data_IF_051004098837
#
_entry.id   IF_051004098837
#
_cell.length_a   1.000
_cell.length_b   1.000
_cell.length_c   1.000
_cell.angle_alpha   90.00
_cell.angle_beta   90.00
_cell.angle_gamma   90.00
#
_symmetry.space_group_name_H-M   'P 1'
#
loop_
_entity.id
_entity.type
_entity.pdbx_description
1 polymer ?
#
# COMPACT_ATOMS: atom_id res chain seq x y z
N UNK A 1 -7.07 8.16 11.80
CA UNK A 1 -6.37 8.69 12.86
C UNK A 1 -5.85 9.77 12.07
N UNK A 2 -5.63 9.51 10.72
CA UNK A 2 -5.24 10.57 9.73
C UNK A 2 -5.88 10.76 8.31
N UNK A 3 -7.36 9.87 8.55
CA UNK A 3 -8.10 9.97 7.63
C UNK A 3 -9.24 11.36 8.18
N UNK A 4 -8.99 12.78 7.35
CA UNK A 4 -10.20 13.39 7.68
C UNK A 4 -11.28 13.24 6.55
N UNK A 5 -12.36 12.17 6.46
CA UNK A 5 -13.34 12.06 5.79
C UNK A 5 -14.01 12.53 4.75
N UNK A 6 -13.55 12.06 3.43
CA UNK A 6 -14.82 12.63 2.38
C UNK A 6 -15.88 12.70 3.03
N UNK A 7 -16.97 13.54 2.74
CA UNK A 7 -18.47 13.63 3.21
C UNK A 7 -18.80 12.57 2.29
N UNK A 8 -19.20 11.11 2.75
CA UNK A 8 -20.09 10.53 1.63
C UNK A 8 -21.21 9.86 2.61
N UNK A 9 -22.13 10.98 2.60
CA UNK A 9 -23.75 10.77 3.29
C UNK A 9 -23.78 9.27 1.95
N UNK A 10 -23.83 8.42 2.50
CA UNK A 10 -24.60 7.10 2.07
C UNK A 10 -26.17 6.70 2.57
N UNK A 11 -26.72 7.63 1.61
CA UNK A 11 -27.91 7.70 2.04
C UNK A 11 -29.16 6.90 1.34
N UNK A 12 -29.43 5.94 1.50
CA UNK A 12 -29.82 4.43 0.76
C UNK A 12 -30.11 3.52 1.60
N UNK A 13 -31.65 3.88 2.26
CA UNK A 13 -32.74 2.97 2.91
C UNK A 13 -33.41 1.70 1.98
N UNK A 14 -32.80 0.53 1.76
CA UNK A 14 -32.91 -0.57 1.65
C UNK A 14 -34.15 -1.40 2.60
N UNK A 15 -35.07 -1.19 2.70
CA UNK A 15 -36.23 -2.19 3.74
C UNK A 15 -36.25 -3.37 3.08
N UNK A 16 -35.06 -4.48 3.25
CA UNK A 16 -35.39 -5.78 2.50
C UNK A 16 -35.35 -7.05 4.14
N UNK A 17 -36.16 -7.67 4.59
CA UNK A 17 -35.71 -8.28 5.85
C UNK A 17 -34.93 -9.97 5.50
N UNK A 18 -33.73 -9.10 5.05
CA UNK A 18 -32.75 -10.52 4.98
C UNK A 18 -31.82 -10.66 5.89
N UNK A 19 -31.55 -11.74 6.51
CA UNK A 19 -30.16 -11.95 7.34
C UNK A 19 -29.22 -11.27 7.43
N UNK A 20 -28.48 -10.22 7.90
CA UNK A 20 -27.14 -8.95 7.59
C UNK A 20 -26.47 -10.57 7.91
N UNK A 21 -25.80 -11.21 6.85
CA UNK A 21 -24.86 -11.68 6.41
C UNK A 21 -23.85 -10.81 7.35
N UNK A 22 -23.27 -10.85 8.70
CA UNK A 22 -21.53 -10.16 8.95
C UNK A 22 -20.46 -10.36 8.30
N UNK A 23 -19.91 -9.08 7.97
CA UNK A 23 -18.90 -8.82 7.03
C UNK A 23 -18.07 -9.05 7.68
N UNK A 24 -17.29 -10.17 8.27
CA UNK A 24 -15.51 -10.58 8.62
C UNK A 24 -15.13 -10.52 7.49
N UNK A 25 -13.82 -10.46 7.98
CA UNK A 25 -13.14 -10.55 7.05
C UNK A 25 -12.56 -11.67 6.85
N UNK A 26 -12.37 -12.65 5.62
CA UNK A 26 -12.31 -14.38 5.47
C UNK A 26 -11.08 -14.63 6.21
N UNK A 27 -10.24 -14.56 6.42
CA UNK A 27 -9.34 -14.89 7.36
C UNK A 27 -9.78 -14.95 9.10
N UNK A 28 -10.95 -14.10 9.69
CA UNK A 28 -11.49 -14.52 10.59
C UNK A 28 -12.88 -15.20 10.35
N UNK A 29 -13.07 -15.71 9.71
CA UNK A 29 -14.29 -16.43 9.66
C UNK A 29 -13.83 -18.04 9.13
N UNK A 30 -12.12 -18.47 8.79
CA UNK A 30 -12.11 -20.24 8.56
C UNK A 30 -10.71 -19.89 8.31
N UNK A 31 -9.76 -20.68 7.76
CA UNK A 31 -8.72 -21.17 7.54
C UNK A 31 -8.94 -20.93 5.75
N UNK A 32 -8.19 -20.42 5.29
CA UNK A 32 -7.75 -20.19 4.18
C UNK A 32 -8.44 -21.56 3.12
N UNK A 33 -8.13 -22.59 3.30
CA UNK A 33 -8.29 -24.17 2.54
C UNK A 33 -9.84 -24.61 2.96
N UNK A 34 -10.67 -24.47 3.67
CA UNK A 34 -12.12 -24.34 4.05
C UNK A 34 -13.08 -23.14 4.18
N UNK A 35 -12.40 -21.93 3.92
CA UNK A 35 -13.08 -20.81 3.43
C UNK A 35 -13.62 -20.87 2.24
N UNK A 36 -12.63 -21.32 1.59
CA UNK A 36 -12.74 -21.10 0.00
C UNK A 36 -12.96 -22.65 -0.81
N UNK A 37 -14.32 -23.05 0.04
CA UNK A 37 -15.07 -23.96 -0.60
C UNK A 37 -15.17 -23.57 -1.97
N UNK A 38 -16.07 -24.64 -2.98
CA UNK A 38 -16.17 -24.62 -4.53
C UNK A 38 -16.93 -23.63 -4.99
N UNK A 39 -17.83 -23.34 -4.18
CA UNK A 39 -18.91 -22.29 -4.90
C UNK A 39 -18.53 -20.86 -4.25
N UNK A 40 -17.59 -20.54 -3.45
CA UNK A 40 -16.85 -19.18 -2.62
C UNK A 40 -15.74 -19.10 -3.86
N UNK A 41 -14.89 -19.75 -4.15
CA UNK A 41 -13.62 -20.06 -5.16
C UNK A 41 -14.57 -19.82 -6.37
N UNK A 42 -15.15 -20.37 -7.27
CA UNK A 42 -16.02 -20.23 -8.45
C UNK A 42 -16.33 -18.48 -8.13
N UNK A 43 -17.38 -18.25 -7.34
CA UNK A 43 -17.70 -16.86 -6.99
C UNK A 43 -16.68 -15.98 -7.19
N UNK A 44 -15.83 -15.83 -6.91
CA UNK A 44 -14.53 -14.96 -6.74
C UNK A 44 -14.07 -14.52 -8.32
N UNK A 45 -14.02 -15.75 -9.07
CA UNK A 45 -13.60 -15.78 -10.81
C UNK A 45 -14.47 -15.16 -11.19
N UNK A 46 -15.51 -15.25 -10.94
CA UNK A 46 -16.98 -14.39 -11.87
C UNK A 46 -17.17 -13.16 -11.59
N UNK A 47 -16.53 -12.23 -10.76
CA UNK A 47 -16.86 -10.89 -10.52
C UNK A 47 -15.58 -10.24 -11.44
N UNK A 48 -16.01 -9.32 -12.43
CA UNK A 48 -14.56 -8.69 -12.65
C UNK A 48 -13.97 -8.28 -12.30
N UNK A 49 -14.75 -7.25 -10.96
CA UNK A 49 -14.08 -6.23 -9.81
C UNK A 49 -13.36 -7.18 -9.04
N UNK A 50 -13.03 -8.23 -8.83
CA UNK A 50 -12.02 -9.19 -8.12
C UNK A 50 -10.66 -9.13 -9.31
N UNK A 51 -10.80 -9.49 -10.53
CA UNK A 51 -9.95 -9.85 -11.41
C UNK A 51 -9.02 -8.29 -11.39
N UNK A 52 -9.71 -6.97 -11.67
CA UNK A 52 -9.45 -5.78 -11.85
C UNK A 52 -8.54 -5.28 -10.69
N UNK A 53 -9.10 -5.42 -9.50
CA UNK A 53 -8.29 -5.20 -8.22
C UNK A 53 -6.90 -5.94 -7.92
N UNK A 54 -7.16 -7.40 -8.21
CA UNK A 54 -5.92 -8.54 -8.31
C UNK A 54 -4.97 -7.82 -9.11
N UNK A 55 -5.22 -7.37 -10.34
CA UNK A 55 -4.31 -7.11 -11.60
C UNK A 55 -3.69 -5.39 -10.77
N UNK A 56 -4.52 -4.35 -10.26
CA UNK A 56 -3.88 -3.39 -9.59
C UNK A 56 -2.53 -3.91 -9.05
N UNK A 57 -3.13 -4.67 -8.04
CA UNK A 57 -2.56 -4.92 -6.64
C UNK A 57 -1.24 -5.72 -7.18
N UNK A 58 -1.12 -7.04 -8.61
CA UNK A 58 0.11 -7.47 -9.00
C UNK A 58 0.74 -6.54 -9.14
N UNK A 59 0.61 -5.56 -10.14
CA UNK A 59 1.46 -4.77 -10.66
C UNK A 59 1.88 -3.62 -9.57
N UNK A 60 1.29 -3.54 -8.61
CA UNK A 60 2.01 -2.43 -7.55
C UNK A 60 3.15 -3.06 -7.30
N UNK A 61 2.57 -4.47 -6.65
CA UNK A 61 3.86 -5.52 -6.24
C UNK A 61 4.96 -5.75 -7.00
N UNK A 62 4.82 -5.99 -8.11
CA UNK A 62 5.78 -6.38 -9.53
C UNK A 62 6.42 -5.00 -9.25
N UNK A 63 5.84 -3.66 -9.35
CA UNK A 63 7.21 -2.40 -9.48
C UNK A 63 7.65 -2.02 -8.56
N UNK A 64 6.81 -2.22 -6.85
CA UNK A 64 7.24 -1.54 -5.74
C UNK A 64 8.32 -2.95 -5.26
N UNK A 65 8.08 -4.25 -5.98
CA UNK A 65 9.79 -4.94 -5.81
C UNK A 65 10.53 -5.20 -6.40
N UNK A 66 10.27 -4.11 -7.76
CA UNK A 66 11.00 -4.55 -8.50
C UNK A 66 11.71 -5.86 -9.81
N UNK A 67 10.42 -6.37 -9.95
CA UNK A 67 10.39 -7.88 -9.97
C UNK A 67 10.49 -8.91 -11.29
N UNK A 68 10.29 -7.68 -11.53
CA UNK A 68 10.52 -8.03 -13.51
C UNK A 68 12.06 -8.63 -13.98
N UNK A 69 12.97 -7.01 -13.59
CA UNK A 69 14.24 -7.37 -14.19
C UNK A 69 14.86 -8.54 -13.77
N UNK A 70 14.56 -8.78 -12.47
CA UNK A 70 14.98 -10.18 -11.64
C UNK A 70 14.63 -11.53 -12.22
N UNK A 71 13.37 -11.16 -12.86
CA UNK A 71 12.39 -12.90 -13.18
C UNK A 71 12.41 -12.80 -14.72
N UNK A 72 13.35 -11.86 -15.46
CA UNK A 72 13.42 -12.45 -17.25
C UNK A 72 14.21 -13.90 -17.46
N UNK A 73 13.11 -14.54 -18.03
CA UNK A 73 13.93 -15.85 -17.88
C UNK A 73 13.82 -17.07 -17.38
N UNK A 74 13.38 -16.58 -16.03
CA UNK A 74 13.65 -17.30 -14.93
C UNK A 74 12.61 -17.74 -14.21
N UNK A 75 12.45 -18.39 -12.74
CA UNK A 75 11.33 -19.31 -11.91
C UNK A 75 10.99 -18.07 -11.44
N UNK A 76 9.88 -17.62 -11.09
CA UNK A 76 9.07 -16.39 -10.15
C UNK A 76 8.20 -18.00 -9.16
N UNK A 77 7.99 -17.52 -8.08
CA UNK A 77 7.03 -18.14 -6.83
C UNK A 77 5.81 -17.42 -6.89
N UNK A 78 4.15 -17.68 -7.55
CA UNK A 78 3.45 -16.74 -6.80
C UNK A 78 2.58 -17.80 -5.38
N UNK A 79 3.23 -17.34 -4.20
CA UNK A 79 2.44 -17.41 -3.29
C UNK A 79 1.04 -17.12 -2.96
N UNK A 80 0.07 -18.16 -2.55
CA UNK A 80 -1.09 -18.16 -2.36
C UNK A 80 -1.84 -17.53 -3.63
N UNK A 81 -1.55 -18.48 -4.76
CA UNK A 81 -2.02 -17.77 -6.36
C UNK A 81 -3.14 -18.13 -6.30
N UNK A 82 -3.88 -18.60 -5.41
CA UNK A 82 -5.59 -18.92 -5.49
C UNK A 82 -5.87 -19.68 -7.28
N UNK A 83 -7.03 -18.96 -8.16
CA UNK A 83 -7.04 -19.33 -9.11
C UNK A 83 -6.43 -18.63 -10.13
N UNK A 84 -5.23 -17.99 -9.55
CA UNK A 84 -4.27 -17.32 -10.66
C UNK A 84 -4.12 -15.86 -11.52
N UNK A 85 -5.08 -15.16 -10.68
CA UNK A 85 -5.15 -13.53 -11.31
C UNK A 85 -3.88 -13.03 -11.23
N UNK A 86 -3.11 -13.30 -10.01
CA UNK A 86 -1.97 -12.61 -9.52
C UNK A 86 -0.65 -13.47 -11.03
N UNK A 87 -0.95 -14.51 -11.13
CA UNK A 87 0.09 -15.35 -12.43
C UNK A 87 -0.65 -14.75 -13.50
N UNK A 88 -1.68 -14.92 -14.00
CA UNK A 88 -2.09 -14.26 -15.38
C UNK A 88 -1.42 -12.90 -15.50
N UNK A 89 -1.33 -12.09 -14.46
CA UNK A 89 -1.60 -10.42 -14.62
C UNK A 89 0.22 -10.46 -14.60
N UNK A 90 1.06 -10.83 -13.64
CA UNK A 90 2.65 -10.78 -13.65
C UNK A 90 3.13 -11.55 -15.13
N UNK A 91 2.62 -12.68 -16.05
CA UNK A 91 3.05 -13.41 -16.92
C UNK A 91 2.93 -11.68 -18.50
N UNK A 92 1.55 -11.59 -18.00
CA UNK A 92 1.19 -10.60 -19.41
C UNK A 92 2.31 -9.31 -19.19
N UNK A 93 2.54 -8.74 -17.69
CA UNK A 93 3.54 -7.67 -17.45
C UNK A 93 5.09 -8.04 -18.30
N UNK A 94 5.27 -9.26 -17.65
CA UNK A 94 7.04 -10.01 -18.13
C UNK A 94 6.52 -9.96 -19.54
N UNK A 95 5.67 -10.63 -20.53
CA UNK A 95 5.26 -10.71 -21.45
C UNK A 95 6.20 -9.65 -22.38
N UNK A 96 5.72 -8.52 -22.22
CA UNK A 96 5.88 -7.39 -22.62
C UNK A 96 7.80 -6.91 -23.05
N UNK A 97 8.17 -7.63 -22.42
CA UNK A 97 10.03 -7.40 -22.35
C UNK A 97 10.87 -8.74 -22.84
N UNK A 98 9.73 -9.51 -23.43
CA UNK A 98 10.29 -10.63 -24.13
C UNK A 98 9.30 -12.39 -23.74
N UNK A 99 10.17 -12.87 -23.09
CA UNK A 99 9.88 -14.23 -22.80
C UNK A 99 9.66 -14.35 -21.31
N UNK A 100 8.26 -14.04 -20.80
CA UNK A 100 8.09 -14.30 -19.74
C UNK A 100 8.83 -15.52 -18.36
N UNK A 101 8.67 -15.16 -17.33
CA UNK A 101 8.99 -16.60 -16.57
C UNK A 101 8.45 -17.95 -16.31
N UNK A 102 8.86 -18.91 -16.22
CA UNK A 102 8.30 -20.11 -15.24
C UNK A 102 7.13 -19.82 -14.31
N UNK A 103 6.54 -19.99 -13.92
CA UNK A 103 5.50 -19.36 -12.68
C UNK A 103 5.21 -20.84 -12.05
N UNK A 104 5.63 -20.84 -10.59
CA UNK A 104 4.91 -21.93 -9.84
C UNK A 104 4.46 -20.94 -9.16
N UNK A 105 2.70 -21.43 -9.13
CA UNK A 105 1.68 -20.70 -8.06
C UNK A 105 1.14 -22.06 -6.98
N UNK A 106 1.48 -21.69 -5.89
CA UNK A 106 1.42 -22.41 -4.52
C UNK A 106 0.30 -21.51 -3.91
N UNK A 107 -0.95 -22.55 -3.88
CA UNK A 107 -2.21 -22.17 -2.77
C UNK A 107 -2.41 -23.87 -2.25
N UNK A 108 -3.32 -23.34 -0.69
CA UNK A 108 -3.65 -24.54 0.53
C UNK A 108 -5.11 -25.08 -0.04
N UNK A 109 -5.59 -24.46 -0.96
CA UNK A 109 -7.13 -24.70 -1.24
C UNK A 109 -7.12 -25.14 -2.75
N UNK A 110 -7.80 -26.60 -2.50
CA UNK A 110 -7.41 -27.19 -3.79
C UNK A 110 -8.38 -26.73 -5.13
N UNK A 111 -9.74 -25.99 -4.90
CA UNK A 111 -10.90 -25.67 -5.22
C UNK A 111 -10.59 -24.31 -5.62
N UNK A 112 -9.55 -23.39 -5.15
CA UNK A 112 -9.05 -22.29 -5.77
C UNK A 112 -7.64 -22.47 -6.75
N UNK A 113 -7.21 -23.59 -6.73
CA UNK A 113 -6.46 -23.99 -8.22
C UNK A 113 -7.19 -24.88 -9.06
N UNK A 114 -8.32 -25.38 -8.82
CA UNK A 114 -9.26 -26.35 -9.50
C UNK A 114 -9.75 -25.13 -10.31
N UNK A 115 -9.85 -24.13 -9.62
CA UNK A 115 -11.00 -23.09 -10.34
C UNK A 115 -9.87 -22.25 -12.05
N UNK A 116 -8.73 -22.31 -11.32
CA UNK A 116 -7.70 -21.81 -12.24
C UNK A 116 -7.89 -22.44 -13.38
N UNK A 117 -8.02 -23.81 -13.42
CA UNK A 117 -8.29 -24.41 -15.05
C UNK A 117 -9.31 -23.93 -15.33
N UNK A 118 -10.21 -22.84 -15.17
CA UNK A 118 -11.35 -22.12 -15.77
C UNK A 118 -10.94 -21.02 -15.96
N UNK A 119 -10.15 -19.72 -15.88
CA UNK A 119 -10.02 -18.84 -15.65
C UNK A 119 -9.86 -18.51 -17.75
N UNK A 120 -11.14 -18.19 -17.70
CA UNK A 120 -12.24 -18.03 -19.00
C UNK A 120 -11.34 -16.25 -19.36
N UNK A 121 -10.53 -16.03 -20.33
CA UNK A 121 -10.07 -15.25 -21.28
C UNK A 121 -11.18 -13.95 -21.17
N UNK A 122 -12.37 -14.43 -22.12
CA UNK A 122 -13.43 -12.95 -22.17
C UNK A 122 -14.03 -12.43 -20.72
N UNK A 123 -13.45 -13.38 -19.34
CA UNK A 123 -13.65 -12.40 -18.08
C UNK A 123 -12.60 -11.78 -17.90
N UNK A 124 -11.23 -11.53 -18.39
CA UNK A 124 -10.28 -10.79 -18.10
C UNK A 124 -9.91 -9.57 -19.31
N UNK A 125 -11.11 -9.70 -20.38
CA UNK A 125 -10.41 -9.14 -21.45
C UNK A 125 -10.92 -7.86 -21.28
N UNK A 126 -10.21 -6.56 -21.40
CA UNK A 126 -9.95 -5.16 -21.30
C UNK A 126 -10.08 -4.38 -19.97
N UNK A 127 -9.78 -6.02 -19.29
CA UNK A 127 -8.72 -5.16 -17.81
C UNK A 127 -7.19 -4.82 -18.03
N UNK A 128 -7.36 -3.69 -18.04
CA UNK A 128 -5.71 -2.97 -18.50
C UNK A 128 -5.29 -2.52 -17.23
N UNK A 129 -3.60 -2.78 -17.06
CA UNK A 129 -3.00 -2.16 -16.68
C UNK A 129 -1.94 -1.77 -16.84
N UNK A 130 -1.41 -0.74 -16.37
CA UNK A 130 0.06 0.12 -16.59
C UNK A 130 1.37 -0.83 -17.51
N UNK A 131 1.59 -0.83 -18.28
CA UNK A 131 2.70 -1.75 -18.88
C UNK A 131 4.07 -1.93 -17.86
N UNK A 132 5.05 -2.59 -17.90
CA UNK A 132 6.24 -2.16 -17.26
C UNK A 132 7.50 -2.29 -18.47
N UNK A 133 8.22 -1.59 -18.48
CA UNK A 133 9.61 -1.40 -19.70
C UNK A 133 10.26 -1.85 -18.68
N UNK A 134 12.05 -2.33 -19.25
CA UNK A 134 13.01 -2.45 -18.45
C UNK A 134 13.74 -1.42 -18.91
N UNK A 135 13.42 -0.44 -20.60
CA UNK A 135 14.22 0.59 -21.22
C UNK A 135 13.76 1.92 -20.94
N UNK A 136 14.67 2.67 -20.18
CA UNK A 136 13.95 4.22 -20.11
C UNK A 136 13.87 5.02 -21.61
N UNK A 137 12.64 5.48 -21.43
CA UNK A 137 12.64 6.42 -22.71
C UNK A 137 11.37 5.61 -23.62
N UNK A 138 11.01 4.30 -23.51
CA UNK A 138 9.69 4.04 -24.17
C UNK A 138 8.84 4.51 -23.28
N UNK A 139 7.16 4.98 -24.16
CA UNK A 139 5.90 4.64 -23.98
C UNK A 139 6.05 3.86 -23.25
N UNK A 140 5.47 3.57 -22.23
CA UNK A 140 4.52 2.47 -21.23
C UNK A 140 3.25 2.17 -21.19
N UNK A 141 2.79 1.53 -22.66
CA UNK A 141 1.27 1.89 -22.70
C UNK A 141 0.91 0.80 -21.95
N UNK A 142 -0.26 0.65 -22.01
CA UNK A 142 -0.91 -0.47 -21.02
C UNK A 142 -1.25 -1.90 -21.56
N UNK A 143 -1.41 -3.10 -20.70
CA UNK A 143 -1.34 -4.60 -20.60
C UNK A 143 -2.34 -4.76 -20.70
N UNK A 144 -3.01 -5.88 -21.53
CA UNK A 144 -4.74 -6.06 -21.35
C UNK A 144 -4.07 -7.92 -20.57
N UNK A 145 -4.15 -7.82 -19.47
CA UNK A 145 -4.11 -9.06 -18.45
C UNK A 145 -4.12 -10.45 -19.08
N UNK A 146 -5.62 -10.36 -19.80
CA UNK A 146 -5.92 -11.44 -20.85
C UNK A 146 -4.99 -12.47 -21.67
N UNK A 147 -3.83 -11.55 -21.92
CA UNK A 147 -2.58 -11.86 -22.81
C UNK A 147 -1.51 -12.56 -21.79
N UNK A 148 -1.87 -12.86 -20.75
CA UNK A 148 -0.82 -13.40 -19.66
C UNK A 148 -1.60 -15.39 -19.56
N UNK A 149 -2.75 -15.24 -20.27
CA UNK A 149 -3.79 -16.51 -20.03
C UNK A 149 -3.02 -17.46 -20.95
N UNK A 150 -2.06 -16.94 -22.08
CA UNK A 150 -1.73 -18.19 -22.89
C UNK A 150 -0.19 -18.60 -22.23
N UNK A 151 0.48 -17.68 -20.98
CA UNK A 151 1.29 -18.41 -20.71
C UNK A 151 0.99 -18.91 -19.39
N UNK A 152 0.14 -19.03 -18.65
CA UNK A 152 -0.56 -19.69 -17.58
C UNK A 152 0.21 -21.47 -18.01
N UNK A 153 -0.77 -21.73 -18.77
CA UNK A 153 -0.83 -23.12 -19.85
C UNK A 153 0.46 -23.58 -20.39
N UNK A 154 1.37 -22.67 -20.75
CA UNK A 154 3.14 -23.28 -20.84
C UNK A 154 4.08 -22.67 -20.18
N UNK A 155 4.13 -21.83 -19.26
CA UNK A 155 5.07 -21.70 -18.26
C UNK A 155 3.83 -21.25 -16.74
N UNK A 156 3.74 -21.92 -16.78
CA UNK A 156 3.06 -22.53 -15.35
C UNK A 156 2.76 -23.50 -14.81
N UNK A 157 3.15 -23.88 -13.42
CA UNK A 157 2.76 -25.37 -12.81
C UNK A 157 1.74 -24.64 -11.52
N UNK A 158 0.94 -25.07 -11.02
CA UNK A 158 0.12 -24.87 -10.17
C UNK A 158 0.63 -26.36 -8.88
N UNK A 159 0.81 -25.56 -7.81
CA UNK A 159 1.15 -27.00 -6.53
C UNK A 159 0.16 -26.29 -5.62
N UNK A 160 -0.44 -27.91 -4.72
CA UNK A 160 -0.84 -27.73 -3.68
C UNK A 160 -0.44 -27.86 -2.12
N UNK A 161 -0.21 -26.18 -1.53
CA UNK A 161 0.80 -26.69 -0.43
C UNK A 161 0.56 -25.51 0.75
N UNK A 162 0.98 -26.04 1.91
CA UNK A 162 0.71 -24.66 2.86
C UNK A 162 2.23 -23.56 2.48
N UNK A 163 2.39 -22.86 2.20
CA UNK A 163 3.34 -21.61 1.97
C UNK A 163 4.44 -21.55 3.92
N UNK A 164 3.20 -21.89 4.83
CA UNK A 164 4.17 -21.65 6.23
C UNK A 164 5.17 -23.03 6.39
N UNK A 165 4.74 -24.23 5.33
CA UNK A 165 5.65 -24.86 5.66
C UNK A 165 6.71 -25.54 4.46
N UNK A 166 7.74 -25.98 4.49
CA UNK A 166 8.91 -26.13 3.57
C UNK A 166 8.71 -26.37 1.85
N UNK A 167 8.80 -25.51 1.61
CA UNK A 167 8.63 -25.78 -0.49
C UNK A 167 9.32 -26.81 -0.77
N UNK A 168 8.60 -27.89 -1.36
CA UNK A 168 8.51 -29.01 -1.87
C UNK A 168 9.52 -28.43 -3.23
N UNK A 169 10.78 -27.55 -3.28
CA UNK A 169 12.00 -27.15 -4.20
C UNK A 169 12.99 -27.36 -4.12
N UNK A 170 13.86 -27.93 -4.67
CA UNK A 170 15.67 -27.57 -4.51
C UNK A 170 15.97 -25.92 -4.11
N UNK A 171 16.97 -25.77 -3.54
CA UNK A 171 17.62 -24.91 -3.24
C UNK A 171 18.27 -23.81 -4.39
N UNK A 172 17.96 -22.57 -4.39
CA UNK A 172 18.85 -21.47 -5.42
C UNK A 172 17.96 -21.47 -6.57
N UNK A 173 16.69 -21.98 -6.87
CA UNK A 173 15.80 -22.09 -7.79
C UNK A 173 15.37 -20.95 -8.31
N UNK A 174 14.58 -20.00 -7.34
CA UNK A 174 13.95 -19.07 -7.59
C UNK A 174 14.18 -17.73 -7.73
N UNK A 175 13.89 -16.76 -8.95
CA UNK A 175 14.66 -15.61 -8.90
C UNK A 175 13.66 -14.57 -8.35
N UNK A 176 12.82 -14.52 -7.87
CA UNK A 176 11.23 -13.96 -7.46
C UNK A 176 10.68 -14.08 -6.79
N UNK A 177 9.95 -13.58 -5.83
CA UNK A 177 8.56 -14.17 -5.14
C UNK A 177 7.64 -12.97 -5.36
N UNK A 178 6.26 -13.27 -5.39
CA UNK A 178 5.09 -13.01 -5.69
C UNK A 178 3.93 -13.37 -4.53
N UNK A 179 3.32 -12.40 -4.21
CA UNK A 179 2.31 -12.99 -3.43
C UNK A 179 1.38 -11.36 -3.21
N UNK A 180 0.22 -12.05 -3.34
CA UNK A 180 -0.98 -10.87 -3.51
C UNK A 180 -1.84 -11.21 -2.73
N UNK A 181 -2.46 -10.49 -2.02
CA UNK A 181 -3.36 -10.56 -0.93
C UNK A 181 -3.45 -12.11 0.25
N UNK A 182 -2.63 -12.84 0.61
CA UNK A 182 -2.47 -14.48 1.17
C UNK A 182 -1.53 -14.19 1.64
N UNK A 183 -0.29 -13.29 2.57
CA UNK A 183 0.54 -13.73 3.92
C UNK A 183 -0.11 -13.56 4.85
N UNK A 184 -1.67 -12.35 4.84
CA UNK A 184 -1.99 -12.35 6.29
C UNK A 184 -2.99 -13.34 6.89
N UNK A 185 -2.81 -14.48 6.32
CA UNK A 185 -3.78 -15.41 6.68
C UNK A 185 -2.70 -16.91 7.40
N UNK A 186 -1.28 -15.65 7.55
CA UNK A 186 -0.37 -16.38 8.50
C UNK A 186 -0.40 -15.96 9.90
N UNK A 187 -1.09 -14.53 9.97
CA UNK A 187 -1.27 -13.21 10.91
C UNK A 187 -2.16 -13.59 12.14
N UNK A 188 -2.37 -14.52 11.74
CA UNK A 188 -4.47 -14.76 12.40
C UNK A 188 -3.89 -15.96 13.55
N UNK A 189 -4.08 -15.33 14.69
CA UNK A 189 -3.90 -15.65 16.13
C UNK A 189 -5.52 -16.60 16.54
N UNK A 190 -5.38 -17.79 15.40
CA UNK A 190 -6.97 -18.88 16.04
C UNK A 190 -6.57 -19.46 17.20
N UNK A 191 -7.44 -19.85 18.03
CA UNK A 191 -7.05 -21.19 19.03
C UNK A 191 -6.64 -22.31 18.21
N UNK A 192 -6.22 -22.71 18.77
CA UNK A 192 -6.41 -24.24 18.29
C UNK A 192 -7.28 -24.86 19.16
N UNK A 193 -8.14 -26.03 18.33
CA UNK A 193 -8.95 -26.90 18.83
C UNK A 193 -9.41 -26.49 19.78
N UNK A 194 -10.65 -25.54 20.37
CA UNK A 194 -11.77 -26.04 21.24
C UNK A 194 -11.39 -26.49 22.83
N UNK A 195 -9.95 -26.52 23.04
CA UNK A 195 -9.68 -26.83 24.88
C UNK A 195 -8.49 -26.28 25.09
N UNK A 196 -7.52 -25.35 24.49
CA UNK A 196 -6.40 -24.76 25.44
C UNK A 196 -6.85 -22.36 24.82
N UNK A 197 -8.02 -22.56 25.18
CA UNK A 197 -8.18 -21.22 24.75
C UNK A 197 -7.38 -20.08 26.06
N UNK A 198 -6.62 -20.60 27.00
CA UNK A 198 -5.33 -20.15 27.93
C UNK A 198 -4.28 -19.75 27.37
N UNK A 199 -3.79 -20.44 25.59
CA UNK A 199 -2.28 -20.14 25.77
C UNK A 199 -2.60 -19.94 24.21
N UNK A 200 -3.36 -19.20 23.81
CA UNK A 200 -3.37 -18.56 22.35
C UNK A 200 -2.27 -17.69 22.08
N UNK A 201 -0.81 -17.39 22.30
CA UNK A 201 0.54 -16.73 22.38
C UNK A 201 0.63 -16.48 20.88
N UNK A 202 1.31 -15.09 20.59
CA UNK A 202 1.48 -14.45 20.07
C UNK A 202 2.62 -15.68 18.97
N UNK A 203 3.30 -16.83 19.30
CA UNK A 203 4.04 -17.91 19.11
C UNK A 203 3.76 -18.36 17.66
N UNK A 204 2.57 -18.26 17.24
CA UNK A 204 1.87 -19.45 16.26
C UNK A 204 1.76 -18.95 15.44
N UNK A 205 1.55 -17.39 15.04
CA UNK A 205 1.71 -16.58 14.01
C UNK A 205 3.57 -16.70 13.59
N UNK A 206 4.27 -16.43 14.24
CA UNK A 206 5.88 -16.24 14.62
C UNK A 206 6.33 -17.51 13.80
N UNK A 207 6.00 -18.67 14.29
CA UNK A 207 6.41 -20.14 13.57
C UNK A 207 5.82 -20.01 12.09
N UNK A 208 4.76 -19.46 11.57
CA UNK A 208 4.93 -19.59 10.41
C UNK A 208 5.09 -18.77 9.85
N UNK A 209 5.19 -17.71 10.05
CA UNK A 209 6.17 -16.82 8.95
C UNK A 209 7.64 -17.07 9.20
N UNK A 210 8.11 -17.94 10.28
CA UNK A 210 9.53 -18.47 10.36
C UNK A 210 9.73 -19.59 9.22
N UNK A 211 8.53 -20.56 9.17
CA UNK A 211 8.55 -21.51 8.26
C UNK A 211 8.21 -21.21 7.08
N UNK A 212 7.97 -19.97 6.74
CA UNK A 212 7.68 -19.19 5.09
C UNK A 212 8.84 -18.58 4.91
N UNK A 213 9.70 -17.58 5.53
CA UNK A 213 10.66 -16.76 5.23
C UNK A 213 12.10 -17.74 5.42
N UNK A 214 12.23 -19.29 6.28
CA UNK A 214 13.23 -19.89 5.88
C UNK A 214 12.88 -20.76 4.50
N UNK A 215 12.11 -21.07 4.33
CA UNK A 215 11.78 -22.07 3.23
C UNK A 215 12.11 -21.21 1.81
N UNK A 216 11.57 -19.76 2.08
CA UNK A 216 11.71 -19.21 0.75
C UNK A 216 13.33 -18.60 0.60
N UNK A 217 13.59 -18.38 2.04
CA UNK A 217 15.32 -18.50 2.23
C UNK A 217 16.27 -19.51 1.49
N UNK A 218 15.70 -20.87 1.54
CA UNK A 218 16.32 -21.96 1.03
C UNK A 218 16.04 -21.97 -0.42
N UNK A 219 15.18 -21.83 -0.95
CA UNK A 219 14.71 -22.10 -2.52
C UNK A 219 14.76 -20.75 -3.22
N UNK A 220 15.01 -19.50 -2.77
CA UNK A 220 15.46 -18.51 -3.72
C UNK A 220 16.97 -17.99 -4.04
N UNK A 221 17.63 -17.99 -4.92
CA UNK A 221 18.42 -17.54 -5.64
C UNK A 221 19.31 -16.17 -4.77
N UNK A 222 20.56 -15.87 -4.75
CA UNK A 222 20.82 -14.87 -4.18
C UNK A 222 20.96 -13.65 -4.49
N UNK A 223 20.33 -13.12 -5.80
CA UNK A 223 19.87 -12.08 -6.46
C UNK A 223 18.77 -11.59 -6.29
N UNK A 224 17.45 -12.88 -5.55
CA UNK A 224 16.41 -13.11 -5.64
C UNK A 224 15.72 -11.78 -4.99
N UNK A 225 14.20 -11.15 -5.50
CA UNK A 225 13.43 -10.20 -4.78
C UNK A 225 12.26 -10.55 -4.26
N UNK A 226 11.57 -10.33 -3.48
CA UNK A 226 10.09 -10.66 -3.31
C UNK A 226 9.37 -9.60 -2.94
N UNK A 227 8.31 -9.21 -3.21
CA UNK A 227 6.70 -8.52 -3.26
C UNK A 227 5.59 -9.27 -2.44
N UNK A 228 5.09 -8.93 -1.43
CA UNK A 228 4.39 -9.34 -0.90
C UNK A 228 3.47 -8.40 0.05
N UNK A 229 1.68 -8.21 -1.18
CA UNK A 229 0.79 -7.62 -1.00
C UNK A 229 0.28 -8.14 -0.01
N UNK A 230 -0.10 -7.28 1.25
CA UNK A 230 -1.28 -8.00 2.44
C UNK A 230 -2.07 -7.25 2.70
N UNK A 231 -3.44 -7.52 4.02
CA UNK A 231 -4.13 -6.71 4.44
C UNK A 231 -3.40 -6.99 6.03
N UNK A 232 -3.08 -6.16 6.81
CA UNK A 232 -2.80 -5.72 8.11
C UNK A 232 -4.00 -6.41 9.17
N UNK A 233 -3.90 -7.32 10.31
CA UNK A 233 -5.09 -7.41 11.18
C UNK A 233 -5.93 -5.84 11.37
N UNK A 234 -7.60 -6.75 11.66
CA UNK A 234 -8.17 -5.15 11.41
C UNK A 234 -7.93 -4.77 12.93
N UNK A 235 -7.96 -3.66 12.91
CA UNK A 235 -7.44 -2.73 14.28
C UNK A 235 -6.17 -2.25 15.09
N UNK A 236 -5.49 -3.11 14.16
CA UNK A 236 -3.96 -3.24 14.67
C UNK A 236 -3.23 -3.59 13.53
N UNK A 237 -3.16 -2.19 12.64
CA UNK A 237 -2.23 -1.87 11.23
C UNK A 237 -0.66 -2.44 11.65
N UNK A 238 -0.11 -2.00 12.76
CA UNK A 238 1.11 -1.90 13.19
C UNK A 238 1.98 -3.13 13.09
N UNK A 239 1.49 -4.37 14.14
CA UNK A 239 1.53 -5.65 14.10
C UNK A 239 1.98 -6.30 13.41
N UNK A 240 0.72 -6.37 12.30
CA UNK A 240 1.01 -7.31 11.01
C UNK A 240 2.02 -7.10 10.06
N UNK A 241 2.32 -5.14 10.25
CA UNK A 241 3.61 -4.84 9.64
C UNK A 241 4.97 -5.22 10.17
N UNK A 242 4.85 -4.72 11.55
CA UNK A 242 6.19 -5.21 12.11
C UNK A 242 6.59 -6.45 12.41
N UNK A 243 5.52 -7.32 12.66
CA UNK A 243 5.66 -9.32 12.58
C UNK A 243 6.75 -9.65 10.99
N UNK A 244 5.92 -8.98 10.02
CA UNK A 244 6.00 -9.56 8.81
C UNK A 244 7.56 -9.12 8.59
N UNK A 245 7.83 -7.54 8.80
CA UNK A 245 8.85 -7.02 8.19
C UNK A 245 10.03 -7.60 9.20
N UNK A 246 9.58 -8.04 10.80
CA UNK A 246 10.55 -8.66 11.32
C UNK A 246 11.00 -10.20 11.06
N UNK A 247 9.92 -10.89 10.69
CA UNK A 247 10.35 -12.12 10.16
C UNK A 247 11.22 -12.19 9.13
N UNK A 248 10.77 -11.39 7.86
CA UNK A 248 11.60 -11.42 6.61
C UNK A 248 13.15 -10.98 7.22
N UNK A 249 13.11 -9.83 7.82
CA UNK A 249 14.45 -9.55 8.19
C UNK A 249 15.66 -10.72 9.45
N UNK A 250 14.90 -11.23 10.08
CA UNK A 250 15.19 -12.58 11.07
C UNK A 250 15.74 -13.81 9.90
N UNK A 251 14.92 -13.99 8.49
CA UNK A 251 15.38 -14.67 7.73
C UNK A 251 16.60 -14.08 7.07
N UNK A 252 17.06 -13.03 7.12
CA UNK A 252 18.23 -12.48 6.54
C UNK A 252 17.83 -12.14 5.19
N UNK A 253 16.64 -11.60 5.04
CA UNK A 253 16.03 -11.08 3.71
C UNK A 253 16.62 -9.08 3.80
N UNK A 254 17.46 -8.89 3.43
CA UNK A 254 17.97 -7.36 3.29
C UNK A 254 16.53 -6.51 2.87
N UNK A 255 16.95 -5.26 3.17
CA UNK A 255 15.99 -3.75 2.67
C UNK A 255 14.86 -4.23 2.68
N UNK A 256 14.27 -5.22 3.84
CA UNK A 256 12.97 -5.67 4.18
C UNK A 256 11.89 -4.45 4.72
N UNK A 257 10.97 -4.06 4.18
CA UNK A 257 10.54 -2.74 4.25
C UNK A 257 8.72 -2.41 3.80
N UNK A 258 8.02 -1.89 4.70
CA UNK A 258 6.07 -2.21 4.55
C UNK A 258 6.43 -1.03 3.84
N UNK A 259 5.83 -1.54 2.45
CA UNK A 259 5.51 -0.15 1.73
C UNK A 259 4.16 0.08 1.52
N UNK A 260 3.60 1.58 1.59
CA UNK A 260 2.09 1.70 1.57
C UNK A 260 1.95 2.53 0.13
N UNK A 261 1.36 1.88 -0.24
CA UNK A 261 0.31 2.52 -1.92
C UNK A 261 -0.85 3.14 -1.50
N UNK A 262 -0.98 3.78 -2.47
CA UNK A 262 -2.75 4.72 -2.48
C UNK A 262 -3.57 3.94 -3.45
N UNK A 263 -4.95 4.01 -3.15
CA UNK A 263 -6.03 3.71 -4.22
C UNK A 263 -6.09 4.36 -5.50
N UNK A 264 -6.51 3.44 -6.31
CA UNK A 264 -6.92 4.10 -7.89
C UNK A 264 -7.70 4.76 -7.97
N UNK A 265 -9.03 5.25 -7.16
CA UNK A 265 -10.22 5.23 -7.19
C UNK A 265 -10.67 6.42 -6.05
N UNK A 266 -10.66 8.05 -6.04
CA UNK A 266 -10.87 8.61 -5.09
C UNK A 266 -12.43 8.54 -4.30
N UNK A 267 -13.03 7.33 -4.46
CA UNK A 267 -14.12 6.73 -3.36
C UNK A 267 -13.47 5.83 -2.55
N UNK A 268 -12.44 5.34 -2.83
CA UNK A 268 -11.37 4.45 -1.68
C UNK A 268 -10.82 5.08 -1.13
N UNK A 269 -10.74 4.92 0.23
CA UNK A 269 -9.75 5.20 1.49
C UNK A 269 -8.56 3.99 1.38
N UNK A 270 -8.57 3.07 1.00
CA UNK A 270 -8.17 2.21 1.63
C UNK A 270 -6.69 1.89 0.96
N UNK A 271 -5.96 2.11 2.17
CA UNK A 271 -4.62 1.82 1.79
C UNK A 271 -4.11 0.36 1.26
N UNK A 272 -2.93 -0.03 0.99
CA UNK A 272 -2.64 -0.94 0.04
C UNK A 272 -0.99 -1.25 0.51
N UNK A 273 -0.75 -2.51 1.35
CA UNK A 273 0.24 -2.81 1.77
C UNK A 273 1.01 -3.39 1.43
N UNK A 274 2.58 -3.74 0.82
CA UNK A 274 3.20 -4.60 0.79
C UNK A 274 4.53 -4.72 1.27
N UNK A 275 4.80 -5.82 1.61
CA UNK A 275 6.23 -6.06 2.38
C UNK A 275 7.25 -6.43 0.77
N UNK A 276 8.41 -5.59 0.74
CA UNK A 276 9.62 -6.05 -0.16
C UNK A 276 10.41 -6.17 0.48
N UNK A 277 11.46 -6.89 -0.26
CA UNK A 277 12.85 -7.11 0.15
C UNK A 277 13.69 -7.86 -0.70
N UNK A 278 14.95 -8.04 -0.20
CA UNK A 278 16.02 -8.53 -1.32
C UNK A 278 17.12 -9.86 -0.63
N UNK A 279 16.90 -10.65 -1.63
CA UNK A 279 18.18 -11.83 -0.94
C UNK A 279 19.78 -10.94 -0.42
N UNK A 280 20.16 -10.11 -1.61
CA UNK A 280 21.21 -9.62 -1.36
C UNK A 280 20.98 -8.19 -1.41
N UNK A 281 21.94 -7.07 -0.34
CA UNK A 281 21.81 -6.24 -0.40
C UNK A 281 22.41 -5.32 -1.61
N UNK A 282 21.48 -4.40 -2.53
CA UNK A 282 22.25 -3.71 -3.47
C UNK A 282 23.62 -2.94 -2.56
N UNK A 283 24.24 -2.74 -3.25
CA UNK A 283 25.22 -2.04 -3.22
C UNK A 283 25.64 -0.49 -3.05
N UNK A 284 24.25 0.10 -3.31
CA UNK A 284 23.99 1.07 -3.01
C UNK A 284 23.91 1.55 -1.53
N UNK A 285 24.88 2.94 -1.22
CA UNK A 285 24.54 3.72 0.16
C UNK A 285 24.11 3.19 1.09
N UNK A 286 24.31 3.47 2.36
CA UNK A 286 23.45 3.17 4.07
C UNK A 286 22.40 3.50 3.66
N UNK A 287 21.31 3.12 3.43
CA UNK A 287 20.04 3.36 3.59
C UNK A 287 19.58 4.09 5.05
N UNK A 288 19.53 5.36 4.73
CA UNK A 288 19.13 6.24 5.93
C UNK A 288 17.62 5.64 6.06
N UNK A 289 17.48 5.46 7.36
CA UNK A 289 15.85 4.98 8.12
C UNK A 289 14.90 5.20 7.24
N UNK A 290 14.00 4.16 7.15
CA UNK A 290 12.35 4.58 6.38
C UNK A 290 12.39 5.67 6.82
N UNK A 291 12.41 6.94 6.60
CA UNK A 291 11.83 8.13 6.72
C UNK A 291 10.50 8.25 7.01
N UNK A 292 10.04 8.80 8.04
CA UNK A 292 8.33 8.74 8.89
C UNK A 292 7.72 9.61 7.66
N UNK A 293 6.50 8.81 7.92
CA UNK A 293 5.53 9.66 6.68
C UNK A 293 4.18 9.34 7.52
N UNK A 294 3.54 11.10 7.64
CA UNK A 294 2.07 11.29 7.51
C UNK A 294 1.23 10.60 6.92
N UNK A 295 1.26 9.79 5.78
CA UNK A 295 0.45 8.90 5.19
C UNK A 295 0.26 7.43 6.04
N UNK A 296 1.01 7.32 6.16
CA UNK A 296 1.83 5.87 7.11
C UNK A 296 1.55 5.94 8.07
N UNK A 297 1.55 6.71 9.34
CA UNK A 297 1.35 6.90 10.59
C UNK A 297 0.19 6.48 10.58
N UNK A 298 -0.45 5.89 12.06
CA UNK A 298 0.49 5.56 12.78
C UNK A 298 1.24 4.13 12.60
N UNK A 299 1.13 3.77 11.41
CA UNK A 299 1.98 2.43 11.21
C UNK A 299 3.82 3.21 11.03
N UNK A 300 4.82 2.84 12.39
CA UNK A 300 5.89 3.71 12.27
C UNK A 300 6.84 2.72 11.50
N UNK A 301 6.55 1.57 11.15
CA UNK A 301 8.15 0.65 10.29
C UNK A 301 7.12 0.41 8.72
N UNK A 302 6.48 1.24 8.49
CA UNK A 302 5.72 1.32 6.98
C UNK A 302 6.28 2.58 6.30
N UNK A 303 6.82 2.71 5.56
CA UNK A 303 7.02 3.78 4.21
C UNK A 303 6.25 3.99 3.48
N UNK A 304 6.01 5.17 2.93
CA UNK A 304 5.41 5.80 1.41
C UNK A 304 6.03 5.00 0.08
N UNK A 305 5.11 4.50 -0.72
CA UNK A 305 5.84 4.47 -2.14
C UNK A 305 6.92 5.68 -2.70
N UNK A 306 6.67 6.16 -2.22
CA UNK A 306 7.55 7.59 -2.71
C UNK A 306 9.31 7.37 -2.00
N UNK A 307 9.36 6.63 -1.09
CA UNK A 307 10.56 6.04 -0.75
C UNK A 307 10.59 5.25 -0.26
N UNK A 308 10.32 4.24 -1.74
CA UNK A 308 10.95 2.93 -2.03
C UNK A 308 11.84 3.24 -2.82
N UNK A 309 13.11 2.45 -2.75
CA UNK A 309 14.13 2.31 -3.54
C UNK A 309 13.63 1.87 -4.78
N UNK A 310 12.97 1.28 -5.35
CA UNK A 310 12.09 0.69 -6.93
C UNK A 310 12.26 1.96 -7.48
N UNK A 311 11.98 3.29 -6.98
CA UNK A 311 10.83 4.10 -7.79
C UNK A 311 11.80 4.80 -8.77
N UNK A 312 12.73 4.71 -9.21
CA UNK A 312 13.81 5.40 -10.37
C UNK A 312 13.87 5.23 -11.48
N UNK A 313 12.47 4.36 -12.51
CA UNK A 313 12.45 4.26 -13.22
C UNK A 313 11.04 4.31 -13.97
N UNK A 314 10.90 4.43 -15.16
CA UNK A 314 9.37 4.71 -15.72
C UNK A 314 8.79 3.81 -16.10
N UNK A 315 8.30 2.52 -15.33
CA UNK A 315 8.02 1.37 -14.72
C UNK A 315 7.02 1.90 -13.27
N UNK A 316 8.03 2.56 -12.66
CA UNK A 316 7.11 2.87 -11.09
C UNK A 316 6.13 4.81 -11.17
N UNK A 317 6.00 5.08 -12.35
CA UNK A 317 5.44 6.70 -12.97
C UNK A 317 4.64 6.59 -12.35
N UNK A 318 3.72 5.93 -12.58
CA UNK A 318 2.11 5.46 -12.22
C UNK A 318 2.00 5.51 -10.76
N UNK A 319 2.45 4.50 -10.03
CA UNK A 319 2.91 4.75 -8.18
C UNK A 319 3.25 5.65 -7.92
N UNK A 320 4.29 6.60 -8.65
CA UNK A 320 4.59 7.80 -8.05
C UNK A 320 3.28 8.72 -8.40
N UNK A 321 2.91 8.88 -9.18
CA UNK A 321 2.34 10.26 -9.92
C UNK A 321 0.71 9.59 -8.57
N UNK A 322 0.61 8.37 -8.21
CA UNK A 322 -0.54 8.40 -7.29
C UNK A 322 -0.22 8.42 -6.04
N UNK A 323 0.61 8.53 -5.41
CA UNK A 323 1.39 8.68 -4.19
C UNK A 323 1.95 10.22 -4.14
N UNK A 324 2.23 10.61 -4.76
CA UNK A 324 2.24 12.36 -5.14
C UNK A 324 0.56 12.87 -4.55
N UNK A 325 -0.01 12.71 -5.72
CA UNK A 325 -1.38 13.34 -5.81
C UNK A 325 -2.20 13.10 -4.05
N UNK A 326 -1.53 11.53 -3.72
CA UNK A 326 -2.21 11.42 -2.19
C UNK A 326 -1.36 12.80 -1.27
N UNK A 327 -0.28 12.52 -1.39
CA UNK A 327 0.63 13.82 -0.57
C UNK A 327 -0.07 15.59 -0.45
N UNK A 328 -0.40 15.51 -1.82
CA UNK A 328 -0.82 17.24 -2.51
C UNK A 328 -1.97 17.08 -1.56
N UNK A 329 -2.73 16.16 -1.51
CA UNK A 329 -4.22 16.35 -1.15
C UNK A 329 -4.32 16.21 -0.12
N UNK A 330 -3.52 15.73 1.02
CA UNK A 330 -3.48 15.66 2.37
C UNK A 330 -2.78 17.32 2.86
N UNK A 331 -1.40 17.71 2.18
CA UNK A 331 -1.07 18.83 1.86
C UNK A 331 -2.10 20.33 2.26
N UNK A 332 -2.91 19.76 1.00
CA UNK A 332 -3.75 20.96 0.89
C UNK A 332 -4.64 21.07 1.95
N UNK A 333 -5.50 20.05 2.61
CA UNK A 333 -6.45 20.04 3.58
C UNK A 333 -5.88 20.56 4.68
N UNK A 334 -4.33 19.89 5.31
CA UNK A 334 -3.72 20.83 6.23
C UNK A 334 -3.47 21.98 6.34
N UNK A 335 -2.76 22.61 5.53
CA UNK A 335 -2.86 23.64 4.71
C UNK A 335 -3.50 24.53 5.34
N UNK A 336 -4.75 24.08 4.69
CA UNK A 336 -5.81 24.99 4.42
C UNK A 336 -6.43 25.23 6.51
N UNK A 337 -6.08 24.34 7.06
CA UNK A 337 -6.19 24.20 8.86
C UNK A 337 -5.03 25.25 9.00
N UNK A 338 -4.29 25.27 8.83
CA UNK A 338 -2.82 25.94 8.83
C UNK A 338 -3.38 27.48 8.95
N UNK A 339 -3.23 27.57 7.50
CA UNK A 339 -3.64 29.26 7.53
C UNK A 339 -5.05 30.03 8.60
N UNK A 340 -5.80 29.11 8.59
CA UNK A 340 -6.98 29.73 9.74
C UNK A 340 -6.23 29.24 10.91
N UNK A 341 -5.51 28.59 11.31
CA UNK A 341 -4.97 28.80 12.65
C UNK A 341 -3.63 29.78 12.96
N UNK A 342 -3.23 30.21 11.69
CA UNK A 342 -2.02 31.53 11.83
C UNK A 342 -3.22 32.93 11.26
N UNK A 343 -4.45 33.11 11.27
CA UNK A 343 -5.05 34.05 11.09
C UNK A 343 -4.60 34.58 11.99
N UNK A 344 -4.46 35.91 12.16
CA UNK A 344 -4.28 36.99 13.36
C UNK A 344 -5.82 37.75 13.28
N UNK A 345 -6.35 37.20 14.69
CA UNK A 345 -7.89 37.35 15.15
C UNK A 345 -7.76 39.31 15.26
N UNK A 346 -7.69 39.75 14.35
CA UNK A 346 -8.06 41.08 14.80
C UNK A 346 -9.63 41.58 14.69
N UNK A 347 -10.00 41.42 16.47
CA UNK A 347 -11.52 41.15 16.64
C UNK A 347 -12.27 40.49 16.03
N UNK A 348 -12.40 39.59 14.99
CA UNK A 348 -12.85 38.75 14.25
C UNK A 348 -13.95 37.40 15.28
N UNK A 349 -14.41 37.56 15.68
CA UNK A 349 -15.07 36.28 16.36
C UNK A 349 -15.34 35.36 15.94
N UNK A 350 -15.44 35.48 14.07
CA UNK A 350 -15.87 34.26 13.30
C UNK A 350 -14.53 33.04 13.25
N UNK A 351 -13.49 33.94 13.32
CA UNK A 351 -12.37 33.42 13.10
C UNK A 351 -11.95 32.74 14.19
N UNK A 352 -12.30 33.20 15.30
CA UNK A 352 -11.89 32.55 16.60
C UNK A 352 -12.46 31.72 17.18
N UNK A 353 -13.58 31.10 16.56
CA UNK A 353 -14.47 30.54 16.51
C UNK A 353 -14.14 29.20 15.70
N UNK A 354 -13.35 29.49 14.36
CA UNK A 354 -13.38 28.40 13.36
C UNK A 354 -11.67 28.06 14.23
N UNK A 355 -10.90 28.46 14.86
CA UNK A 355 -9.89 28.40 15.09
C UNK A 355 -9.77 27.29 16.70
N UNK A 356 -11.01 27.46 17.50
CA UNK A 356 -10.82 26.70 18.42
C UNK A 356 -11.71 25.50 18.13
N UNK A 357 -12.81 25.34 17.04
CA UNK A 357 -12.71 24.46 16.50
C UNK A 357 -12.50 23.36 16.12
N UNK A 358 -11.28 23.68 15.63
CA UNK A 358 -9.94 23.15 14.66
C UNK A 358 -9.38 22.68 15.64
N UNK A 359 -8.86 23.30 16.36
CA UNK A 359 -8.37 22.82 17.79
C UNK A 359 -9.01 21.92 18.49
N UNK A 360 -10.48 21.72 18.64
CA UNK A 360 -10.96 20.83 19.46
C UNK A 360 -11.42 19.21 18.27
N UNK A 361 -11.45 19.23 17.09
CA UNK A 361 -11.74 18.26 16.17
C UNK A 361 -10.45 17.74 15.80
N UNK A 362 -8.84 18.46 15.57
CA UNK A 362 -7.70 17.74 14.58
C UNK A 362 -7.38 17.05 15.59
N UNK A 363 -6.52 16.29 15.22
CA UNK A 363 -5.62 15.05 16.05
C UNK A 363 -4.20 16.16 16.35
N UNK A 364 -3.68 15.80 17.61
CA UNK A 364 -2.93 16.83 17.82
C UNK A 364 -1.28 16.81 16.63
N UNK A 365 -0.98 15.20 15.93
CA UNK A 365 -0.38 15.68 14.92
C UNK A 365 -0.73 16.15 13.96
N UNK A 366 -1.80 16.58 13.57
CA UNK A 366 -2.75 17.03 11.91
C UNK A 366 -2.53 18.50 12.66
N UNK A 367 -3.04 18.91 13.70
CA UNK A 367 -2.45 20.41 14.34
C UNK A 367 -1.03 21.32 14.28
N UNK A 368 0.01 20.25 14.29
CA UNK A 368 1.23 20.38 14.17
C UNK A 368 1.90 20.67 12.88
N UNK A 369 1.41 18.92 12.16
CA UNK A 369 1.50 19.47 10.74
C UNK A 369 0.87 20.47 9.75
N UNK A 370 -0.49 20.66 10.64
CA UNK A 370 -1.19 21.65 9.47
C UNK A 370 0.04 23.13 9.59
N UNK A 371 0.03 23.34 11.11
CA UNK A 371 1.29 24.47 10.79
C UNK A 371 2.60 24.48 10.47
N UNK A 372 3.03 23.69 10.48
CA UNK A 372 4.23 23.61 9.56
C UNK A 372 4.45 23.30 8.21
N UNK A 373 3.30 22.69 7.64
CA UNK A 373 3.20 22.83 6.14
C UNK A 373 2.37 23.98 5.61
N UNK A 374 1.67 24.93 6.45
CA UNK A 374 1.33 26.21 5.77
C UNK A 374 2.59 27.36 5.74
N UNK A 375 3.54 27.24 6.79
CA UNK A 375 4.65 27.66 6.85
C UNK A 375 5.46 27.16 5.89
N UNK A 376 5.86 26.20 5.33
CA UNK A 376 6.71 25.49 4.15
C UNK A 376 6.47 25.83 3.24
N UNK A 377 4.78 25.77 2.97
CA UNK A 377 4.08 26.58 1.62
C UNK A 377 4.36 27.99 1.27
N UNK A 378 4.48 28.57 2.51
CA UNK A 378 4.59 30.44 2.48
C UNK A 378 5.88 30.67 1.65
N UNK A 379 6.95 29.71 2.60
CA UNK A 379 8.38 30.09 2.23
C UNK A 379 8.89 29.56 1.10
N UNK A 380 7.78 28.76 0.53
CA UNK A 380 8.25 28.28 -1.00
C UNK A 380 7.78 29.04 -2.15
N UNK A 381 6.81 29.78 -1.67
CA UNK A 381 6.25 30.93 -2.54
C UNK A 381 7.13 32.33 -2.04
N UNK A 382 7.67 32.39 -1.55
CA UNK A 382 8.58 33.74 -1.14
C UNK A 382 9.84 33.30 -2.00
N UNK A 383 10.34 32.10 -2.44
CA UNK A 383 11.36 31.71 -2.70
C UNK A 383 11.47 31.98 -4.08
N UNK A 384 10.10 31.76 -5.05
CA UNK A 384 9.47 31.47 -6.42
C UNK A 384 9.16 32.95 -6.88
N UNK A 385 9.34 33.98 -5.72
CA UNK A 385 9.02 35.71 -6.48
C UNK A 385 10.00 36.06 -6.36
N UNK A 386 11.51 35.87 -5.90
CA UNK A 386 12.49 36.59 -6.37
C UNK A 386 13.02 36.37 -8.01
N UNK A 387 12.71 37.76 -8.46
CA UNK A 387 13.36 37.50 -9.83
C UNK A 387 14.73 38.01 -9.76
N UNK A 388 15.92 37.04 -10.63
CA UNK A 388 16.84 37.10 -11.06
C UNK A 388 17.04 38.57 -11.84
N UNK A 389 17.71 39.73 -11.53
CA UNK A 389 17.81 40.82 -12.28
C UNK A 389 16.79 41.74 -12.29
N UNK A 390 17.29 43.08 -11.79
CA UNK A 390 16.37 44.25 -11.39
C UNK A 390 15.50 45.18 -12.74
N UNK A 391 14.18 45.14 -12.25
CA UNK A 391 13.16 46.81 -12.62
C UNK A 391 12.37 46.00 -12.50
N UNK A 392 11.79 47.21 -11.21
CA UNK A 392 10.42 47.50 -10.89
C UNK A 392 9.80 46.52 -10.68
N UNK A 393 9.35 45.94 -9.33
CA UNK A 393 8.51 45.12 -8.31
C UNK A 393 7.46 46.20 -7.71
N UNK A 394 6.37 45.35 -8.07
CA UNK A 394 4.78 45.84 -7.41
C UNK A 394 5.18 46.54 -5.65
N UNK A 395 4.40 47.65 -5.32
CA UNK A 395 4.50 47.73 -3.68
C UNK A 395 4.31 47.15 -3.10
N UNK A 396 4.62 47.15 -2.06
CA UNK A 396 4.15 46.22 -0.88
C UNK A 396 2.81 46.17 -0.58
N UNK A 397 1.92 47.45 -0.59
CA UNK A 397 0.76 47.90 -0.88
C UNK A 397 0.02 46.69 -1.98
N UNK A 398 0.57 46.36 -3.06
CA UNK A 398 -0.11 45.72 -4.14
C UNK A 398 -0.32 44.11 -3.80
N UNK A 399 0.85 43.79 -2.92
CA UNK A 399 1.12 42.53 -2.71
C UNK A 399 0.04 42.05 -0.85
N UNK A 400 -0.19 42.91 -0.22
CA UNK A 400 -0.74 42.88 0.68
C UNK A 400 -2.74 42.82 0.06
N UNK A 401 -2.53 43.91 -0.61
CA UNK A 401 -4.10 43.47 -1.40
C UNK A 401 -4.68 42.36 -1.83
N UNK A 402 -3.34 41.92 -2.81
CA UNK A 402 -3.77 40.48 -3.28
C UNK A 402 -3.85 39.32 -2.09
N UNK A 403 -3.29 39.38 -0.96
CA UNK A 403 -2.60 38.91 -0.11
C UNK A 403 -4.77 39.07 0.77
N UNK A 404 -5.57 39.83 0.84
CA UNK A 404 -6.27 40.13 1.33
C UNK A 404 -7.97 39.79 0.19
N UNK A 405 -7.66 39.83 -0.98
CA UNK A 405 -8.62 39.18 -2.20
C UNK A 405 -8.43 37.10 -2.01
N UNK A 406 -9.44 36.51 -0.60
CA UNK A 406 -8.89 35.62 -0.43
C UNK A 406 -8.28 34.52 -1.63
N UNK A 407 -7.40 34.12 -1.70
CA UNK A 407 -6.56 32.72 -2.96
C UNK A 407 -7.86 31.44 -3.13
N UNK A 408 -8.27 31.35 -4.52
CA UNK A 408 -8.77 30.59 -4.74
C UNK A 408 -8.54 29.11 -4.48
N UNK A 409 -9.44 28.32 -4.37
CA UNK A 409 -9.74 27.25 -3.48
C UNK A 409 -8.61 26.03 -5.17
N UNK A 410 -8.72 26.40 -6.36
CA UNK A 410 -7.75 26.60 -7.61
C UNK A 410 -6.49 26.90 -6.99
N UNK A 411 -6.04 28.17 -6.95
CA UNK A 411 -4.83 28.91 -7.13
C UNK A 411 -3.96 28.24 -5.88
N UNK A 412 -4.50 27.48 -4.87
CA UNK A 412 -3.83 27.03 -3.23
C UNK A 412 -3.87 25.45 -3.78
N UNK A 413 -4.40 25.01 -4.59
CA UNK A 413 -3.98 23.70 -5.16
C UNK A 413 -3.08 23.56 -6.15
N UNK A 414 -3.27 24.60 -6.87
CA UNK A 414 -2.13 24.62 -7.97
C UNK A 414 -0.75 25.09 -7.05
N UNK A 415 -0.79 25.65 -6.04
CA UNK A 415 0.74 26.17 -5.47
C UNK A 415 1.24 24.83 -4.47
N UNK A 416 0.25 24.05 -3.92
CA UNK A 416 0.27 22.80 -3.18
C UNK A 416 1.11 21.96 -4.17
N UNK A 417 0.36 22.18 -5.42
CA UNK A 417 1.06 20.66 -6.21
C UNK A 417 2.52 21.56 -6.85
N UNK A 418 2.84 22.78 -6.98
CA UNK A 418 4.44 23.71 -7.17
C UNK A 418 4.91 23.11 -6.24
N UNK A 419 4.86 23.30 -5.01
CA UNK A 419 5.48 23.76 -3.97
C UNK A 419 5.80 22.07 -3.16
N UNK A 420 4.83 20.88 -4.30
CA UNK A 420 4.97 19.15 -3.54
C UNK A 420 6.09 18.72 -2.94
N UNK A 421 7.67 19.14 -3.53
CA UNK A 421 9.05 18.41 -3.47
C UNK A 421 9.45 19.55 -2.00
N UNK A 422 8.99 20.68 -1.83
CA UNK A 422 8.86 21.26 -0.66
C UNK A 422 8.02 20.50 0.62
N UNK A 423 6.71 20.46 0.81
CA UNK A 423 5.65 19.94 1.52
C UNK A 423 6.72 18.49 2.09
N UNK A 424 6.76 17.78 0.61
CA UNK A 424 7.08 15.91 1.29
C UNK A 424 7.89 16.68 2.15
N UNK A 425 8.69 17.14 2.45
CA UNK A 425 10.17 16.98 3.69
C UNK A 425 9.51 17.34 4.48
N UNK A 426 8.00 17.89 4.70
CA UNK A 426 7.40 18.30 6.10
C UNK A 426 6.42 16.84 6.34
N UNK A 427 6.02 16.19 4.95
CA UNK A 427 4.95 15.36 5.32
C UNK A 427 5.67 13.99 5.62
N UNK A 428 7.13 14.28 5.22
CA UNK A 428 8.01 12.73 5.54
C UNK A 428 9.06 13.09 6.98
N UNK A 429 8.79 14.11 7.57
CA UNK A 429 9.25 14.52 8.68
C UNK A 429 8.70 14.65 9.87
N UNK A 430 8.53 13.53 11.01
CA UNK A 430 7.77 13.37 12.23
C UNK A 430 7.67 14.91 13.01
N UNK A 431 6.76 15.46 13.40
CA UNK A 431 6.89 16.55 13.55
C UNK A 431 7.32 16.71 15.10
N UNK A 432 7.75 15.69 15.90
CA UNK A 432 8.25 15.85 16.72
C UNK A 432 8.29 13.88 17.56
N UNK A 433 9.42 13.69 18.49
CA UNK A 433 9.97 12.61 18.13
C UNK A 433 8.60 11.80 19.34
N UNK A 434 7.45 12.17 19.73
CA UNK A 434 6.41 11.18 20.35
C UNK A 434 5.61 10.63 19.21
N UNK A 435 5.76 11.37 17.62
CA UNK A 435 5.18 10.60 16.59
C UNK A 435 6.25 9.92 15.84
N UNK A 436 7.25 9.28 17.02
CA UNK A 436 8.42 7.93 16.17
C UNK A 436 8.01 6.41 17.24
N UNK A 437 7.13 6.81 17.50
CA UNK A 437 6.99 5.28 17.84
C UNK A 437 5.49 5.34 18.07
N UNK A 438 5.16 3.92 17.58
CA UNK A 438 3.25 3.90 17.04
C UNK A 438 2.47 3.98 18.49
N UNK A 439 1.67 4.25 18.41
CA UNK A 439 0.02 4.38 19.55
C UNK A 439 0.26 2.85 20.16
N UNK A 440 0.22 2.83 21.46
CA UNK A 440 0.07 1.86 22.31
C UNK A 440 -1.74 1.12 21.34
N UNK A 441 -1.28 -0.41 21.34
CA UNK A 441 -2.26 -0.84 21.50
C UNK A 441 -3.62 -0.46 21.87
N UNK A 442 -4.74 -0.50 20.89
CA UNK A 442 -5.95 -0.54 21.53
C UNK A 442 -5.61 -2.09 22.32
N UNK A 443 -5.84 -1.61 23.73
CA UNK A 443 -6.36 -2.62 24.71
C UNK A 443 -7.39 -2.84 24.02
N UNK A 444 -7.91 -4.42 24.27
CA UNK A 444 -9.45 -4.73 24.32
C UNK A 444 -9.56 -3.68 25.52
N UNK A 445 -10.43 -2.45 25.51
CA UNK A 445 -10.93 -1.73 26.15
C UNK A 445 -11.94 -2.91 26.47
N UNK A 446 -12.52 -3.75 27.64
CA UNK A 446 -13.70 -3.82 28.09
C UNK A 446 -14.79 -3.21 27.96
N UNK A 447 -15.57 -3.06 27.04
CA UNK A 447 -16.72 -2.24 27.09
C UNK A 447 -17.13 -3.08 28.22
N UNK A 448 -17.34 -2.71 29.31
CA UNK A 448 -17.46 -2.96 30.39
C UNK A 448 -17.71 -1.74 31.22
N UNK A 449 -19.05 -1.14 31.50
CA UNK A 449 -19.70 -0.05 32.21
C UNK A 449 -19.19 1.79 31.44
N UNK A 450 -20.23 1.58 31.24
CA UNK A 450 -21.31 2.86 31.49
C UNK A 450 -20.25 4.00 32.21
N UNK A 451 -20.51 5.56 31.17
CA UNK A 451 -20.65 6.68 31.77
C UNK A 451 -21.45 7.88 30.66
#
# INVERSE_FOLDING_TARGET
MLQLSPAAKRRGRRTGGGVRRDHSHPEVAAPAGEYYAQEEAERYHRVPKAARVQAELTHAAATLGGLLPAANKGIVLDLGAGGGLSTVTFQALAAQSGSPPFILGFDTSSHMLATAAGIQEPSLLGIRVPGMSPCEGTEVGHVDISEGVRWVLRRGDRILADMSQPLPLREDIADAVLSVSAVQWLLELRPEAAGDRANCSAAAPQAKLTGLFSSLRRVTAKSAKLAMQFYPPKGDHDFGARVLQGSARQAEWADAAVVLDFPHHPSSLAKKWFLTASRCQELQSPVERPVWCALCWPVVVACCALQCSAMQGPSAKVVQDRAEQQHAELALRLVRCGRRLQTSPDDDEAALGIQARLQQQLHPLQLEMAASLFQALETCRHTQDVPDSGQGGPSEAKRARAASTGETRTELRSAVSLCLPKLLGVLHTAPSQRWLLPPPPLSQVDIADGL
#
